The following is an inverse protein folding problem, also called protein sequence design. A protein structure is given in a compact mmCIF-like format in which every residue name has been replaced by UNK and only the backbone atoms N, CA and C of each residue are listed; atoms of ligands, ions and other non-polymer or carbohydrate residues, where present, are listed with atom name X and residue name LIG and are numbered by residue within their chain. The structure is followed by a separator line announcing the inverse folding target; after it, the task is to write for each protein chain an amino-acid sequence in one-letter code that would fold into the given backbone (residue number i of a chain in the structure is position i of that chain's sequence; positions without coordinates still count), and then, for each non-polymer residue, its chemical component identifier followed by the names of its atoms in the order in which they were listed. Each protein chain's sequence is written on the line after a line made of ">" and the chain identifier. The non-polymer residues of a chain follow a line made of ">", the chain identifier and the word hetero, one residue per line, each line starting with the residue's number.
data_IF_576705992078
#
_entry.id   IF_576705992078
#
_cell.length_a   1.000
_cell.length_b   1.000
_cell.length_c   1.000
_cell.angle_alpha   90.00
_cell.angle_beta   90.00
_cell.angle_gamma   90.00
#
_symmetry.space_group_name_H-M   'P 1'
#
loop_
_entity.id
_entity.type
_entity.pdbx_description
1 polymer ?
#
# COMPACT_ATOMS: atom_id res chain seq x y z
N UNK A 1 0.97 12.73 11.60
CA UNK A 1 2.53 12.20 11.82
C UNK A 1 2.59 11.88 12.88
N UNK A 2 1.83 11.55 14.10
CA UNK A 2 2.26 11.03 15.51
C UNK A 2 1.65 9.27 15.77
N UNK A 3 0.88 8.80 14.53
CA UNK A 3 0.52 7.87 15.14
C UNK A 3 1.21 6.30 15.45
N UNK A 4 2.45 6.48 14.85
CA UNK A 4 3.47 5.51 14.78
C UNK A 4 4.40 5.62 16.11
N UNK A 5 4.37 6.56 16.83
CA UNK A 5 5.35 6.67 17.72
C UNK A 5 4.47 6.09 18.62
N UNK A 6 3.59 5.60 19.06
CA UNK A 6 2.68 4.79 20.29
C UNK A 6 2.31 3.88 20.06
N UNK A 7 2.95 3.02 18.84
CA UNK A 7 2.79 1.62 18.50
C UNK A 7 4.25 0.58 19.34
N UNK A 8 3.79 0.37 20.18
CA UNK A 8 5.28 -0.78 20.92
C UNK A 8 6.00 -1.38 19.95
N UNK A 9 4.72 -2.18 19.23
CA UNK A 9 5.32 -3.16 18.53
C UNK A 9 7.00 -2.58 17.35
N UNK A 10 6.24 -1.26 16.86
CA UNK A 10 7.30 -1.14 16.00
C UNK A 10 8.57 -0.70 16.23
N UNK A 11 8.68 0.01 17.74
CA UNK A 11 10.08 0.44 18.61
C UNK A 11 10.95 -0.63 18.89
N UNK A 12 9.50 -1.90 19.40
CA UNK A 12 10.67 -2.86 19.59
C UNK A 12 11.01 -3.55 18.68
N UNK A 13 11.14 -3.90 17.75
CA UNK A 13 11.70 -4.49 16.29
C UNK A 13 12.66 -3.46 16.08
N UNK A 14 12.85 -2.48 16.05
CA UNK A 14 13.96 -1.74 16.03
C UNK A 14 15.15 -1.68 17.03
N UNK A 15 14.83 -1.81 17.98
CA UNK A 15 15.65 -1.92 19.28
C UNK A 15 16.13 -3.20 19.10
N UNK A 16 15.18 -4.57 18.72
CA UNK A 16 16.26 -5.57 18.62
C UNK A 16 16.59 -5.75 17.80
N UNK A 17 16.48 -5.45 16.74
CA UNK A 17 17.38 -5.35 15.11
C UNK A 17 19.00 -4.65 15.52
N UNK A 18 19.14 -4.31 16.22
CA UNK A 18 20.54 -2.98 16.46
C UNK A 18 21.43 -3.73 16.95
N UNK A 19 21.40 -4.73 18.21
CA UNK A 19 22.61 -5.41 19.03
C UNK A 19 22.66 -6.32 17.94
N UNK A 20 22.13 -7.13 17.13
CA UNK A 20 22.25 -8.41 16.60
C UNK A 20 23.27 -8.18 15.13
N UNK A 21 23.67 -6.44 14.96
CA UNK A 21 24.29 -6.48 13.86
C UNK A 21 25.36 -5.74 14.05
N UNK A 22 25.46 -5.01 15.35
CA UNK A 22 26.73 -4.44 15.67
C UNK A 22 27.71 -5.13 16.68
N UNK A 23 28.78 -6.09 16.30
CA UNK A 23 29.29 -6.72 17.19
C UNK A 23 30.20 -5.79 17.43
N UNK A 24 30.68 -4.91 18.80
CA UNK A 24 31.34 -4.56 19.40
C UNK A 24 32.57 -5.13 19.13
N UNK A 25 33.30 -4.97 18.15
CA UNK A 25 35.08 -4.84 18.19
C UNK A 25 35.70 -5.18 17.18
N UNK A 26 34.67 -4.89 15.68
CA UNK A 26 35.39 -4.91 14.19
C UNK A 26 35.08 -3.94 13.47
N UNK A 27 35.55 -3.93 12.11
CA UNK A 27 36.10 -2.54 11.49
C UNK A 27 33.65 -2.19 11.03
N UNK A 28 33.34 -1.16 11.43
CA UNK A 28 31.85 -0.82 11.60
C UNK A 28 31.53 -0.94 9.99
N UNK A 29 32.45 -0.14 9.51
CA UNK A 29 31.53 0.99 8.21
C UNK A 29 31.37 -0.34 7.20
N UNK A 30 31.73 -1.51 6.77
CA UNK A 30 31.61 -2.56 5.92
C UNK A 30 30.33 -3.14 6.08
N UNK A 31 30.02 -3.19 7.25
CA UNK A 31 28.60 -4.10 7.92
C UNK A 31 27.50 -3.34 7.31
N UNK A 32 27.88 -1.67 8.20
CA UNK A 32 26.72 -1.31 7.89
C UNK A 32 26.35 -0.75 6.43
N UNK A 33 27.40 -0.61 5.57
CA UNK A 33 27.24 -0.73 4.06
C UNK A 33 26.16 -1.87 3.84
N UNK A 34 26.81 -3.15 3.72
CA UNK A 34 26.35 -4.63 3.60
C UNK A 34 24.83 -4.23 3.82
N UNK A 35 24.11 -3.88 5.51
CA UNK A 35 22.48 -3.74 5.78
C UNK A 35 21.90 -2.24 5.04
N UNK A 36 22.38 -1.44 4.46
CA UNK A 36 22.22 -0.52 3.55
C UNK A 36 22.15 -0.78 2.74
N UNK A 37 22.99 -1.66 1.55
CA UNK A 37 22.54 -2.07 0.41
C UNK A 37 21.45 -3.20 0.89
N UNK A 38 21.23 -3.76 1.25
CA UNK A 38 20.53 -5.37 1.75
C UNK A 38 18.73 -4.14 1.91
N UNK A 39 18.70 -3.23 2.69
CA UNK A 39 17.48 -2.39 2.97
C UNK A 39 17.00 -1.64 1.38
N UNK A 40 17.82 -1.27 1.30
CA UNK A 40 17.69 -0.80 -0.55
C UNK A 40 17.08 -1.33 -1.23
N UNK A 41 17.46 -2.80 -0.91
CA UNK A 41 17.09 -4.32 -2.35
C UNK A 41 15.19 -4.45 -1.85
N UNK A 42 15.03 -4.34 -0.48
CA UNK A 42 14.17 -4.94 0.03
C UNK A 42 12.97 -3.96 -0.03
N UNK A 43 13.49 -2.39 -0.04
CA UNK A 43 12.73 -1.26 0.00
C UNK A 43 12.09 -1.32 -1.86
N UNK A 44 13.20 -1.46 -2.34
CA UNK A 44 13.04 -1.00 -4.15
C UNK A 44 11.71 -2.46 -4.60
N UNK A 45 11.87 -3.63 -3.88
CA UNK A 45 11.19 -4.68 -4.32
C UNK A 45 10.22 -4.66 -3.32
N UNK A 46 9.98 -4.08 -2.43
CA UNK A 46 8.46 -3.73 -2.26
C UNK A 46 8.26 -2.79 -3.29
N UNK A 47 8.35 -1.74 -3.41
CA UNK A 47 7.95 -0.28 -3.81
C UNK A 47 7.74 -0.91 -5.33
N UNK A 48 8.55 -1.90 -6.25
CA UNK A 48 7.96 -2.11 -7.50
C UNK A 48 6.73 -3.04 -7.41
N UNK A 49 6.96 -4.03 -6.11
CA UNK A 49 5.55 -4.95 -6.22
C UNK A 49 4.34 -3.90 -6.26
N UNK A 50 4.42 -2.68 -5.13
CA UNK A 50 3.02 -2.23 -5.05
C UNK A 50 2.70 -1.30 -6.07
N UNK A 51 4.01 -0.97 -6.98
CA UNK A 51 3.79 -0.18 -8.05
C UNK A 51 3.00 -0.94 -9.24
N UNK A 52 3.59 -2.16 -9.51
CA UNK A 52 2.68 -2.78 -10.05
C UNK A 52 1.36 -3.18 -10.18
N UNK A 53 0.94 -3.89 -8.59
CA UNK A 53 -0.22 -4.05 -8.38
C UNK A 53 -1.08 -2.85 -8.91
N UNK A 54 -1.01 -1.45 -8.25
CA UNK A 54 -1.34 -0.61 -8.46
C UNK A 54 -1.67 -0.51 -10.03
N UNK A 55 -0.88 -0.57 -10.86
CA UNK A 55 -0.59 -0.09 -12.03
C UNK A 55 -1.49 -1.31 -13.21
N UNK A 56 -1.57 -2.24 -12.41
CA UNK A 56 -2.59 -3.49 -12.89
C UNK A 56 -3.93 -3.46 -12.64
N UNK A 57 -4.14 -2.69 -11.78
CA UNK A 57 -5.60 -2.64 -10.85
C UNK A 57 -5.86 -1.19 -11.49
N UNK A 58 -5.16 -0.36 -12.11
CA UNK A 58 -5.13 0.71 -12.67
C UNK A 58 -5.71 0.42 -13.97
N UNK A 59 -5.14 -0.26 -15.05
CA UNK A 59 -5.53 -0.91 -15.82
C UNK A 59 -6.79 -1.63 -16.20
N UNK A 60 -6.85 -2.55 -15.56
CA UNK A 60 -8.41 -3.44 -15.04
C UNK A 60 -9.26 -2.46 -14.16
N UNK A 61 -9.47 -0.87 -13.92
CA UNK A 61 -10.37 0.05 -13.50
C UNK A 61 -10.43 0.53 -14.88
N UNK A 62 -9.28 0.95 -15.23
CA UNK A 62 -9.29 1.90 -16.84
C UNK A 62 -9.74 1.30 -17.88
N UNK A 63 -10.13 0.09 -17.93
CA UNK A 63 -11.16 -0.84 -18.84
C UNK A 63 -12.28 -0.55 -19.16
N UNK A 64 -12.88 -0.36 -20.62
CA UNK A 64 -14.28 0.39 -20.97
C UNK A 64 -15.46 -0.47 -20.44
N UNK A 65 -14.71 -2.26 -20.01
CA UNK A 65 -16.07 -2.83 -18.78
C UNK A 65 -16.55 -2.13 -17.50
N UNK A 66 -15.45 -1.40 -16.62
CA UNK A 66 -15.57 -0.72 -15.70
C UNK A 66 -16.34 0.31 -15.67
N UNK A 67 -15.89 1.12 -16.38
CA UNK A 67 -17.13 2.32 -16.91
C UNK A 67 -18.40 1.74 -17.02
N UNK A 68 -18.22 1.18 -18.19
CA UNK A 68 -19.79 0.66 -18.33
C UNK A 68 -21.03 0.13 -17.24
N UNK A 69 -19.78 -0.55 -16.12
CA UNK A 69 -20.65 -1.07 -14.79
C UNK A 69 -21.33 -0.10 -14.08
N UNK A 70 -20.36 0.92 -13.79
CA UNK A 70 -20.93 2.10 -13.04
C UNK A 70 -21.96 3.10 -13.58
N UNK A 71 -21.47 3.03 -14.80
CA UNK A 71 -22.36 3.65 -15.69
C UNK A 71 -23.70 3.24 -15.64
N UNK A 72 -24.39 1.88 -15.58
CA UNK A 72 -25.28 0.87 -15.76
C UNK A 72 -25.95 1.27 -14.57
N UNK A 73 -24.78 0.84 -13.08
CA UNK A 73 -25.06 1.34 -11.92
C UNK A 73 -26.18 2.28 -11.58
N UNK A 74 -25.30 3.56 -11.50
CA UNK A 74 -25.63 4.52 -11.68
C UNK A 74 -26.86 5.04 -12.53
N UNK A 75 -27.16 4.61 -13.55
CA UNK A 75 -28.85 4.46 -14.15
C UNK A 75 -29.46 3.73 -13.91
N UNK A 76 -29.26 2.83 -13.34
CA UNK A 76 -30.37 1.78 -13.13
C UNK A 76 -30.89 2.41 -11.36
N UNK A 77 -30.38 3.44 -10.87
CA UNK A 77 -30.28 3.56 -9.45
C UNK A 77 -31.13 4.74 -10.07
N UNK A 78 -30.72 6.08 -10.73
CA UNK A 78 -31.88 7.28 -11.34
C UNK A 78 -32.66 6.44 -11.79
N UNK A 79 -33.38 5.41 -12.14
CA UNK A 79 -34.46 4.57 -13.17
C UNK A 79 -34.95 4.25 -12.10
N UNK A 80 -34.57 3.45 -10.93
CA UNK A 80 -35.19 3.13 -9.57
C UNK A 80 -35.84 4.61 -8.80
N UNK A 81 -34.83 5.48 -8.64
CA UNK A 81 -35.13 6.56 -7.94
C UNK A 81 -36.81 7.16 -8.64
N UNK A 82 -36.52 6.88 -9.83
CA UNK A 82 -37.68 8.04 -10.98
C UNK A 82 -39.03 6.81 -10.99
N UNK A 83 -38.63 5.74 -10.82
CA UNK A 83 -40.15 4.51 -10.76
C UNK A 83 -40.29 5.05 -9.25
N UNK A 84 -39.93 4.98 -7.95
CA UNK A 84 -39.99 5.31 -6.54
C UNK A 84 -40.83 6.27 -6.35
N UNK A 85 -40.56 7.53 -7.15
CA UNK A 85 -41.03 9.14 -7.45
C UNK A 85 -42.33 9.07 -7.95
N UNK A 86 -42.59 8.17 -9.28
CA UNK A 86 -43.61 8.46 -10.09
C UNK A 86 -44.33 7.25 -9.24
N UNK A 87 -44.62 6.46 -8.84
CA UNK A 87 -45.45 5.62 -7.74
C UNK A 87 -45.83 6.22 -6.18
N UNK A 88 -45.18 7.41 -5.34
CA UNK A 88 -45.09 7.87 -4.83
C UNK A 88 -45.57 8.73 -4.96
N UNK A 89 -46.58 9.61 -5.89
CA UNK A 89 -47.27 10.45 -6.94
C UNK A 89 -48.37 9.71 -7.05
#
# INVERSE_FOLDING_TARGET
>A
MWSNVLNPKAASVYLTLVPQFLTVGRSIAPRIATLAVAHIVVVLVWLLSWASMVAVARTAIDTPRFRRGTSRLAGAVLVAFGVRTATSS
#
